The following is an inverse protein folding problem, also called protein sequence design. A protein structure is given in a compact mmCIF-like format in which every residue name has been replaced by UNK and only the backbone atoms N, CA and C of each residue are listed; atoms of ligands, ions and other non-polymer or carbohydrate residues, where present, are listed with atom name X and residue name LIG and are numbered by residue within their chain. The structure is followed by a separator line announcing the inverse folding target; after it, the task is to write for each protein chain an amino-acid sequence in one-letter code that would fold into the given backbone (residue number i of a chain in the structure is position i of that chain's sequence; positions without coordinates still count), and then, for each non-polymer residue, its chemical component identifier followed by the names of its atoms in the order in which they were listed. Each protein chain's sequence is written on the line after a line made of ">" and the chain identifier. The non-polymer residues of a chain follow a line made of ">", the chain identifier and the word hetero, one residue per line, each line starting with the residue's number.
data_IF_945256372122
#
_entry.id   IF_945256372122
#
_cell.length_a   1.000
_cell.length_b   1.000
_cell.length_c   1.000
_cell.angle_alpha   90.00
_cell.angle_beta   90.00
_cell.angle_gamma   90.00
#
_symmetry.space_group_name_H-M   'P 1'
#
loop_
_entity.id
_entity.type
_entity.pdbx_description
1 polymer ?
#
# COMPACT_ATOMS: atom_id res chain seq x y z
N UNK A 1 21.46 34.47 -10.99
CA UNK A 1 21.20 33.38 -12.30
C UNK A 1 21.11 32.10 -11.16
N UNK A 2 22.61 31.84 -10.71
CA UNK A 2 22.50 30.45 -10.28
C UNK A 2 21.60 29.72 -9.18
N UNK A 3 21.26 30.71 -8.35
CA UNK A 3 20.13 30.46 -7.18
C UNK A 3 19.00 30.22 -7.80
N UNK A 4 18.17 30.84 -8.77
CA UNK A 4 17.28 30.63 -8.71
C UNK A 4 16.79 28.94 -9.82
N UNK A 5 18.06 28.41 -10.11
CA UNK A 5 18.03 27.26 -10.73
C UNK A 5 18.07 26.32 -9.70
N UNK A 6 18.88 26.70 -8.52
CA UNK A 6 18.96 25.21 -7.64
C UNK A 6 17.91 25.36 -7.01
N UNK A 7 17.01 26.56 -6.96
CA UNK A 7 15.43 26.17 -6.11
C UNK A 7 14.70 25.51 -6.77
N UNK A 8 14.33 25.89 -8.17
CA UNK A 8 13.74 25.35 -8.94
C UNK A 8 14.23 23.78 -8.94
N UNK A 9 15.33 23.52 -9.11
CA UNK A 9 15.77 22.10 -8.98
C UNK A 9 15.29 21.43 -7.44
N UNK A 10 15.58 22.01 -6.37
CA UNK A 10 14.75 21.70 -5.46
C UNK A 10 13.70 21.24 -4.59
N UNK A 11 12.72 21.99 -5.48
CA UNK A 11 11.36 21.83 -5.79
C UNK A 11 10.96 20.50 -6.30
N UNK A 12 11.41 20.31 -7.43
CA UNK A 12 11.66 19.46 -8.65
C UNK A 12 12.06 18.03 -7.96
N UNK A 13 12.65 17.95 -7.07
CA UNK A 13 13.25 16.84 -6.40
C UNK A 13 12.47 16.15 -5.33
N UNK A 14 11.93 17.46 -4.50
CA UNK A 14 10.89 17.11 -3.64
C UNK A 14 9.54 17.13 -4.25
N UNK A 15 9.36 17.44 -5.32
CA UNK A 15 7.89 17.08 -5.83
C UNK A 15 8.04 15.19 -6.19
N UNK A 16 9.32 14.50 -7.01
CA UNK A 16 9.88 13.61 -7.30
C UNK A 16 9.24 12.94 -5.98
N UNK A 17 10.08 13.08 -4.89
CA UNK A 17 10.09 11.95 -3.95
C UNK A 17 8.92 12.08 -3.78
N UNK A 18 7.56 12.75 -3.24
CA UNK A 18 6.37 12.87 -2.95
C UNK A 18 6.02 11.84 -3.21
N UNK A 19 5.97 12.07 -4.86
CA UNK A 19 5.18 11.11 -6.10
C UNK A 19 5.55 9.33 -5.70
N UNK A 20 6.76 9.10 -5.11
CA UNK A 20 7.55 7.96 -5.15
C UNK A 20 7.29 7.42 -4.39
N UNK A 21 7.08 8.18 -2.98
CA UNK A 21 6.24 7.61 -1.36
C UNK A 21 4.57 7.48 -1.62
N UNK A 22 4.17 8.02 -2.34
CA UNK A 22 2.73 7.49 -2.60
C UNK A 22 2.89 6.45 -3.00
N UNK A 23 3.51 5.49 -4.01
CA UNK A 23 3.09 4.80 -4.87
C UNK A 23 3.98 3.53 -4.00
N UNK A 24 4.39 3.85 -2.67
CA UNK A 24 5.23 2.92 -2.06
C UNK A 24 3.95 2.28 -1.16
N UNK A 25 2.69 3.04 -1.20
CA UNK A 25 1.87 2.87 -0.23
C UNK A 25 0.65 2.14 -0.92
N UNK A 26 0.98 1.33 -1.97
CA UNK A 26 0.41 0.16 -2.84
C UNK A 26 0.70 -1.66 -2.20
N UNK A 27 -0.45 -1.51 -1.71
CA UNK A 27 -0.87 -2.78 -0.35
C UNK A 27 0.20 -4.39 -2.58
N UNK A 28 0.51 -3.80 -2.64
CA UNK A 28 0.93 -5.12 -3.82
C UNK A 28 2.06 -5.69 -3.95
N UNK A 29 1.99 -6.34 -3.27
CA UNK A 29 2.79 -7.37 -2.59
C UNK A 29 2.97 -8.41 -1.48
N UNK A 30 1.45 -7.90 -1.12
CA UNK A 30 1.54 -8.07 0.49
C UNK A 30 -0.24 -8.93 0.77
N UNK A 31 -0.13 -10.44 0.96
CA UNK A 31 -1.50 -10.34 1.35
C UNK A 31 -1.78 -10.79 3.14
N UNK A 32 -3.15 -10.28 3.31
CA UNK A 32 -3.70 -10.11 4.18
C UNK A 32 -5.03 -11.32 4.69
N UNK A 33 -4.34 -11.88 5.24
CA UNK A 33 -4.99 -13.72 5.27
C UNK A 33 -5.71 -13.15 7.02
N UNK A 34 -7.42 -13.48 6.99
CA UNK A 34 -8.01 -13.91 8.59
C UNK A 34 -8.14 -15.06 8.53
N UNK A 35 -7.93 -15.35 9.48
CA UNK A 35 -8.12 -17.28 10.00
C UNK A 35 -9.44 -17.83 10.76
N UNK A 36 -10.03 -18.61 10.00
CA UNK A 36 -11.66 -18.60 10.08
C UNK A 36 -12.39 -17.57 10.01
N UNK A 37 -12.16 -16.73 8.65
CA UNK A 37 -12.93 -16.30 8.04
C UNK A 37 -13.72 -17.20 7.37
N UNK A 38 -15.16 -16.93 6.73
CA UNK A 38 -15.96 -17.72 6.06
C UNK A 38 -15.53 -17.83 4.88
N UNK A 39 -15.12 -19.11 3.80
CA UNK A 39 -15.36 -19.84 2.97
C UNK A 39 -15.99 -17.83 1.79
N UNK A 40 -14.67 -17.78 0.71
CA UNK A 40 -15.38 -16.60 -0.39
C UNK A 40 -15.06 -15.58 0.04
N UNK A 41 -15.51 -15.10 1.60
CA UNK A 41 -15.58 -13.89 2.14
C UNK A 41 -14.43 -13.03 1.86
N UNK A 42 -14.52 -11.39 2.10
CA UNK A 42 -13.58 -10.76 2.26
C UNK A 42 -14.09 -8.82 2.74
N UNK A 43 -12.83 -8.41 3.07
CA UNK A 43 -13.36 -7.59 3.93
C UNK A 43 -12.27 -6.67 3.74
N UNK A 44 -12.74 -5.02 3.26
CA UNK A 44 -11.28 -3.97 4.00
C UNK A 44 -12.07 -3.28 5.63
N UNK A 45 -10.63 -3.49 6.31
CA UNK A 45 -10.66 -2.75 7.92
C UNK A 45 -10.75 -1.55 7.26
N UNK A 46 -11.64 -0.85 8.48
CA UNK A 46 -11.98 0.56 7.76
C UNK A 46 -11.42 1.66 9.09
N UNK A 47 -10.50 1.43 9.53
CA UNK A 47 -9.34 1.81 10.26
C UNK A 47 -8.05 1.77 9.87
N UNK A 48 -7.56 0.95 9.03
CA UNK A 48 -6.26 0.76 8.29
C UNK A 48 -6.64 0.69 6.86
N UNK A 49 -7.32 0.23 5.78
CA UNK A 49 -8.22 0.64 4.84
C UNK A 49 -7.56 -0.76 4.21
N UNK A 50 -6.50 -1.96 5.28
CA UNK A 50 -5.84 -3.25 4.34
C UNK A 50 -7.40 -3.79 3.79
N UNK A 51 -6.92 -5.09 3.18
CA UNK A 51 -7.91 -6.04 2.66
C UNK A 51 -7.59 -6.94 3.01
N UNK A 52 -8.89 -7.80 3.94
CA UNK A 52 -8.47 -9.46 4.59
C UNK A 52 -9.19 -10.34 3.65
N UNK A 53 -8.74 -11.60 2.90
CA UNK A 53 -9.12 -12.23 2.35
C UNK A 53 -8.99 -13.88 3.52
N UNK A 54 -10.29 -14.77 3.01
CA UNK A 54 -10.06 -15.88 4.10
C UNK A 54 -9.01 -16.74 4.00
N UNK A 55 -8.61 -17.84 4.95
CA UNK A 55 -7.56 -18.61 4.75
C UNK A 55 -8.18 -19.61 3.96
N UNK A 56 -9.47 -20.07 3.91
CA UNK A 56 -10.28 -21.09 3.16
C UNK A 56 -9.06 -21.45 2.10
N UNK A 57 -8.58 -20.89 1.44
CA UNK A 57 -7.42 -21.17 0.11
C UNK A 57 -6.20 -21.36 0.30
N UNK A 58 -5.94 -21.48 1.21
CA UNK A 58 -4.23 -21.40 2.07
C UNK A 58 -4.18 -22.69 2.83
N UNK A 59 -5.34 -23.13 3.55
CA UNK A 59 -5.36 -24.29 4.25
C UNK A 59 -6.45 -25.60 4.27
N UNK A 60 -6.42 -26.42 4.03
CA UNK A 60 -6.67 -27.82 3.73
C UNK A 60 -7.57 -28.49 5.00
N UNK A 61 -7.14 -27.95 6.05
CA UNK A 61 -7.28 -28.43 7.50
C UNK A 61 -7.60 -27.62 8.54
N UNK A 62 -8.34 -27.70 9.68
CA UNK A 62 -8.53 -26.48 10.38
C UNK A 62 -8.16 -26.88 12.23
#
# INVERSE_FOLDING_TARGET
>A
MMGMFLHFLSVLLGVLTILVLIQAQDLSGFISIDCGLPEHSSYSDRKTGIGYISDAKFIDTG
#
